data_IF_028949419322
#
_entry.id   IF_028949419322
#
_cell.length_a   1.000
_cell.length_b   1.000
_cell.length_c   1.000
_cell.angle_alpha   90.00
_cell.angle_beta   90.00
_cell.angle_gamma   90.00
#
_symmetry.space_group_name_H-M   'P 1'
#
loop_
_entity.id
_entity.type
_entity.pdbx_description
1 polymer ?
#
# COMPACT_ATOMS: atom_id res chain seq x y z
N UNK A 1 14.09 -8.37 -1.57
CA UNK A 1 13.59 -7.30 -1.92
C UNK A 1 14.14 -6.14 -3.23
N UNK A 2 13.75 -6.35 -4.43
CA UNK A 2 13.97 -5.53 -5.87
C UNK A 2 14.15 -4.23 -5.37
N UNK A 3 14.88 -3.26 -5.26
CA UNK A 3 14.43 -1.95 -5.46
C UNK A 3 14.85 -1.14 -6.12
N UNK A 4 14.44 0.03 -7.15
CA UNK A 4 14.54 0.50 -8.39
C UNK A 4 14.05 1.97 -8.61
N UNK A 5 15.42 3.12 -8.50
CA UNK A 5 15.16 4.49 -8.95
C UNK A 5 13.55 4.64 -9.32
N UNK A 6 12.93 5.58 -9.29
CA UNK A 6 11.65 6.47 -9.05
C UNK A 6 12.04 7.53 -10.25
N UNK A 7 12.30 6.79 -11.52
CA UNK A 7 12.28 8.42 -12.67
C UNK A 7 13.84 8.87 -12.45
N UNK A 8 14.13 10.07 -12.67
CA UNK A 8 14.88 11.35 -12.16
C UNK A 8 15.11 11.62 -11.04
N UNK A 9 14.14 11.20 -9.66
CA UNK A 9 14.02 12.06 -8.83
C UNK A 9 15.16 11.73 -7.39
N UNK A 10 15.82 10.42 -7.78
CA UNK A 10 17.05 10.11 -6.53
C UNK A 10 16.52 8.84 -5.66
N UNK A 11 15.16 8.96 -5.74
CA UNK A 11 14.39 7.88 -4.24
C UNK A 11 14.46 6.73 -5.51
N UNK A 12 14.55 5.48 -4.33
CA UNK A 12 14.45 4.19 -4.60
C UNK A 12 13.65 3.04 -3.75
N UNK A 13 12.73 2.72 -4.65
CA UNK A 13 11.44 2.25 -4.05
C UNK A 13 11.57 0.85 -4.92
N UNK A 14 10.60 0.21 -3.29
CA UNK A 14 10.33 -1.71 -3.86
C UNK A 14 9.57 -1.80 -5.59
N UNK A 15 9.79 -2.89 -6.01
CA UNK A 15 8.71 -3.28 -7.26
C UNK A 15 7.29 -3.73 -6.13
N UNK A 16 6.87 -3.74 -5.40
CA UNK A 16 5.94 -4.29 -4.68
C UNK A 16 5.23 -3.08 -3.94
N UNK A 17 4.05 -1.73 -4.14
CA UNK A 17 3.65 -1.10 -3.27
C UNK A 17 2.35 -1.96 -2.76
N UNK A 18 2.34 -1.37 -1.15
CA UNK A 18 1.15 -1.58 -0.49
C UNK A 18 -0.11 -0.43 -0.40
N UNK A 19 -0.56 -1.23 -0.85
CA UNK A 19 -2.17 -0.14 -1.14
C UNK A 19 -3.15 -0.26 0.44
N UNK A 20 -3.62 0.66 0.89
CA UNK A 20 -4.27 0.45 2.03
C UNK A 20 -5.20 1.22 1.80
N UNK A 21 -6.26 1.58 0.72
CA UNK A 21 -7.56 2.55 0.44
C UNK A 21 -8.95 1.77 0.76
N UNK A 22 -8.12 0.33 1.51
CA UNK A 22 -9.11 -0.54 2.32
C UNK A 22 -9.09 -0.60 3.27
N UNK A 23 -7.96 -0.06 3.92
CA UNK A 23 -7.81 -0.63 5.46
C UNK A 23 -8.98 0.91 6.45
N UNK A 24 -9.35 0.36 7.24
CA UNK A 24 -10.64 1.42 7.93
C UNK A 24 -11.87 1.62 7.23
N UNK A 25 -12.25 0.54 6.22
CA UNK A 25 -13.49 1.02 5.52
C UNK A 25 -14.61 0.55 6.32
N UNK A 26 -15.76 1.08 6.77
CA UNK A 26 -16.91 0.57 7.69
C UNK A 26 -17.50 0.32 6.38
N UNK A 27 -18.17 -1.53 6.91
CA UNK A 27 -18.99 -1.33 5.42
C UNK A 27 -19.22 -3.07 5.62
N UNK A 28 -20.69 -3.63 5.49
CA UNK A 28 -20.99 -5.40 5.69
C UNK A 28 -19.63 -6.30 4.84
N UNK A 29 -18.77 -6.02 4.37
CA UNK A 29 -17.65 -6.57 3.23
C UNK A 29 -16.44 -6.10 3.64
N UNK A 30 -16.27 -4.98 4.64
CA UNK A 30 -14.83 -4.73 5.09
C UNK A 30 -13.89 -5.58 5.94
N UNK A 31 -13.12 -6.29 5.21
CA UNK A 31 -12.31 -7.50 5.62
C UNK A 31 -11.24 -7.30 7.29
N UNK A 32 -11.20 -5.76 6.76
CA UNK A 32 -10.44 -4.98 7.99
C UNK A 32 -11.09 -4.23 8.58
N UNK A 33 -12.88 -4.01 8.82
CA UNK A 33 -13.17 -2.81 9.61
C UNK A 33 -13.39 -3.79 11.00
N UNK A 34 -13.01 -5.14 11.54
CA UNK A 34 -13.72 -5.74 12.57
C UNK A 34 -12.34 -5.41 13.67
N UNK A 35 -11.20 -5.43 12.89
CA UNK A 35 -9.80 -5.07 13.74
C UNK A 35 -9.23 -3.49 13.87
N UNK A 36 -9.77 -2.21 12.90
CA UNK A 36 -9.46 -1.12 13.11
C UNK A 36 -10.19 -0.62 14.72
#
# INVERSE_FOLDING_TARGET
MRYNQLGNTGIFVSELCLGTMTFGAAGENAQWGLIA
#
